data_IF_848539696300
#
_entry.id   IF_848539696300
#
_cell.length_a   1.000
_cell.length_b   1.000
_cell.length_c   1.000
_cell.angle_alpha   90.00
_cell.angle_beta   90.00
_cell.angle_gamma   90.00
#
_symmetry.space_group_name_H-M   'P 1'
#
loop_
_entity.id
_entity.type
_entity.pdbx_description
1 polymer ?
#
# COMPACT_ATOMS: atom_id res chain seq x y z
N UNK A 1 -29.11 15.48 9.36
CA UNK A 1 -27.80 16.43 9.23
C UNK A 1 -26.56 15.87 8.90
N UNK A 2 -26.55 15.40 7.70
CA UNK A 2 -25.28 14.87 7.27
C UNK A 2 -23.92 14.97 7.73
N UNK A 3 -23.03 14.67 8.93
CA UNK A 3 -21.96 14.91 9.02
C UNK A 3 -20.72 14.27 7.93
N UNK A 4 -20.32 15.17 6.83
CA UNK A 4 -19.55 15.08 6.34
C UNK A 4 -18.34 15.86 6.86
N UNK A 5 -17.75 14.74 7.31
CA UNK A 5 -16.06 14.73 7.69
C UNK A 5 -15.47 14.53 6.39
N UNK A 6 -14.61 16.06 5.96
CA UNK A 6 -14.00 15.28 5.36
C UNK A 6 -12.46 15.01 6.11
N UNK A 7 -13.06 13.21 6.12
CA UNK A 7 -12.16 12.47 6.91
C UNK A 7 -11.13 12.44 5.98
N UNK A 8 -9.87 12.59 6.79
CA UNK A 8 -8.17 11.95 6.15
C UNK A 8 -8.94 10.54 5.54
N UNK A 9 -8.80 10.33 4.43
CA UNK A 9 -8.84 8.89 3.68
C UNK A 9 -7.83 8.36 3.77
N UNK A 10 -8.39 7.00 5.12
CA UNK A 10 -7.13 6.61 5.45
C UNK A 10 -6.34 6.21 4.47
N UNK A 11 -4.97 6.12 4.81
CA UNK A 11 -3.91 5.83 3.76
C UNK A 11 -4.14 4.81 2.80
N UNK A 12 -5.21 3.56 3.71
CA UNK A 12 -5.68 2.24 3.63
C UNK A 12 -6.51 2.03 2.43
N UNK A 13 -7.15 3.26 2.23
CA UNK A 13 -8.34 3.39 1.54
C UNK A 13 -7.73 3.60 0.33
N UNK A 14 -6.55 4.09 -0.44
CA UNK A 14 -5.40 4.41 -1.61
C UNK A 14 -5.05 2.94 -2.19
N UNK A 15 -5.08 1.55 -1.42
CA UNK A 15 -4.77 0.42 -1.53
C UNK A 15 -6.02 -0.30 -1.95
N UNK A 16 -5.67 -0.33 -3.11
CA UNK A 16 -7.06 -0.93 -4.33
C UNK A 16 -6.02 -1.95 -4.83
N UNK A 17 -6.62 -3.34 -4.44
CA UNK A 17 -6.31 -4.71 -4.99
C UNK A 17 -6.45 -4.75 -6.64
N UNK A 18 -5.93 -5.73 -7.14
CA UNK A 18 -6.09 -5.89 -8.23
C UNK A 18 -5.75 -5.06 -9.23
N UNK A 19 -5.38 -4.15 -9.05
CA UNK A 19 -4.50 -3.13 -9.57
C UNK A 19 -2.50 -2.36 -9.53
N UNK A 20 -2.04 -2.17 -10.44
CA UNK A 20 -1.13 -0.92 -9.66
C UNK A 20 -1.31 0.14 -9.17
N UNK A 21 -0.30 0.50 -7.81
CA UNK A 21 -0.59 1.77 -7.32
C UNK A 21 0.95 2.46 -7.51
N UNK A 22 0.59 3.77 -8.04
CA UNK A 22 1.53 4.35 -8.76
C UNK A 22 1.42 5.41 -8.12
N UNK A 23 0.83 5.90 -7.31
CA UNK A 23 0.65 7.14 -6.53
C UNK A 23 1.51 7.60 -5.41
N UNK A 24 2.96 6.52 -5.15
CA UNK A 24 3.74 6.70 -4.88
C UNK A 24 5.75 7.29 -5.43
N UNK A 25 5.81 7.96 -5.24
CA UNK A 25 6.35 8.56 -6.10
C UNK A 25 7.79 7.49 -6.94
N UNK A 26 8.06 6.95 -5.87
CA UNK A 26 9.68 5.86 -6.07
C UNK A 26 9.40 4.57 -5.90
N UNK A 27 7.91 4.37 -6.05
CA UNK A 27 7.74 2.76 -6.21
C UNK A 27 6.29 2.26 -6.66
N UNK A 28 6.25 1.05 -7.34
CA UNK A 28 5.10 0.87 -8.05
C UNK A 28 4.54 -0.66 -7.08
N UNK A 29 3.45 -0.66 -6.54
CA UNK A 29 3.00 -1.39 -5.69
C UNK A 29 1.89 -2.59 -6.50
N UNK A 30 1.79 -3.47 -6.58
CA UNK A 30 0.62 -4.64 -6.50
C UNK A 30 0.40 -5.18 -5.88
N UNK A 31 -0.87 -5.24 -5.64
CA UNK A 31 -1.67 -6.50 -4.40
C UNK A 31 -2.58 -6.83 -4.79
N UNK A 32 -2.51 -8.09 -5.49
CA UNK A 32 -3.63 -9.15 -5.74
C UNK A 32 -4.60 -9.06 -4.84
N UNK A 33 -4.98 -9.11 -3.75
CA UNK A 33 -6.45 -9.46 -2.81
C UNK A 33 -5.72 -8.16 -1.66
N UNK A 34 -6.92 -8.03 -1.02
CA UNK A 34 -6.97 -7.14 0.54
C UNK A 34 -8.29 -7.71 1.24
N UNK A 35 -7.56 -7.64 2.55
CA UNK A 35 -8.77 -7.91 3.39
C UNK A 35 -8.66 -7.83 4.40
N UNK A 36 -9.65 -6.52 4.79
CA UNK A 36 -9.34 -5.54 5.31
C UNK A 36 -7.47 -4.69 5.79
N UNK A 37 -7.22 -5.03 6.97
CA UNK A 37 -5.39 -5.10 6.89
C UNK A 37 -4.87 -6.22 6.52
N UNK A 38 -5.34 -6.93 5.99
CA UNK A 38 -4.39 -8.18 5.23
C UNK A 38 -4.26 -8.03 4.03
N UNK A 39 -3.24 -8.77 3.29
CA UNK A 39 -2.94 -8.47 2.14
C UNK A 39 -2.06 -9.59 1.77
N UNK A 40 -2.06 -9.97 0.07
CA UNK A 40 -1.78 -11.07 -0.23
C UNK A 40 -1.04 -11.00 -1.75
N UNK A 41 -0.63 -11.28 -1.97
CA UNK A 41 0.68 -11.65 -2.80
C UNK A 41 0.88 -10.15 -3.77
N UNK A 42 1.61 -9.61 -2.75
CA UNK A 42 2.32 -8.37 -2.97
C UNK A 42 3.65 -8.45 -4.29
N UNK A 43 3.85 -7.46 -4.87
CA UNK A 43 5.00 -7.11 -5.56
C UNK A 43 4.80 -5.64 -5.42
N UNK A 44 6.18 -5.31 -5.15
CA UNK A 44 6.76 -4.08 -5.05
C UNK A 44 7.89 -4.07 -5.89
N UNK A 45 7.92 -2.37 -6.88
CA UNK A 45 8.98 -2.27 -7.89
C UNK A 45 9.46 -0.77 -7.19
N UNK A 46 10.92 -0.81 -6.97
CA UNK A 46 11.87 0.29 -6.84
C UNK A 46 12.00 0.97 -7.87
N UNK A 47 11.51 1.92 -8.68
CA UNK A 47 11.72 2.54 -9.68
C UNK A 47 12.68 4.01 -9.43
N UNK A 48 13.33 4.18 -8.54
CA UNK A 48 14.00 5.08 -8.36
C UNK A 48 15.28 5.37 -8.87
N UNK A 49 15.63 4.18 -9.54
CA UNK A 49 17.22 4.51 -10.45
C UNK A 49 16.27 3.34 -11.74
N UNK A 50 16.48 4.28 -12.74
CA UNK A 50 16.05 3.62 -14.19
C UNK A 50 17.22 2.51 -14.38
N UNK A 51 18.54 2.19 -13.88
CA UNK A 51 19.06 1.49 -14.48
C UNK A 51 19.08 0.13 -14.00
N UNK A 52 18.26 0.11 -12.32
CA UNK A 52 18.08 -1.07 -11.55
C UNK A 52 16.58 -1.18 -10.84
N UNK A 53 16.32 -2.07 -11.60
CA UNK A 53 14.78 -2.98 -11.12
C UNK A 53 14.97 -3.23 -10.00
N UNK A 54 14.62 -2.96 -9.22
CA UNK A 54 14.25 -4.01 -7.70
C UNK A 54 12.98 -4.38 -7.96
N UNK A 55 12.73 -5.74 -7.86
CA UNK A 55 11.16 -6.48 -7.49
C UNK A 55 11.56 -7.33 -5.99
N UNK A 56 10.57 -6.52 -5.40
CA UNK A 56 10.22 -7.29 -3.64
C UNK A 56 9.25 -8.11 -4.01
N UNK A 57 8.93 -9.27 -3.82
CA UNK A 57 7.75 -9.92 -3.38
C UNK A 57 7.72 -10.44 -2.25
N UNK A 58 6.27 -10.81 -1.86
CA UNK A 58 5.83 -11.10 -0.68
C UNK A 58 4.84 -11.84 -0.47
N UNK A 59 4.45 -12.82 0.28
CA UNK A 59 3.26 -13.54 0.14
C UNK A 59 1.98 -12.92 1.07
N UNK A 60 2.30 -12.19 1.84
CA UNK A 60 1.23 -11.49 2.44
C UNK A 60 1.93 -10.43 3.04
N UNK A 61 0.91 -9.69 3.95
CA UNK A 61 1.20 -8.50 4.17
C UNK A 61 0.29 -8.08 4.89
N UNK A 62 0.60 -6.82 5.87
CA UNK A 62 -0.31 -6.23 6.80
C UNK A 62 -0.44 -4.69 6.78
N UNK A 63 -1.65 -3.80 7.03
CA UNK A 63 -1.57 -2.57 6.83
C UNK A 63 -0.86 -2.57 8.25
N UNK A 64 -0.45 -1.43 8.97
CA UNK A 64 -0.80 -0.73 10.08
C UNK A 64 -0.79 1.02 10.10
N UNK A 65 -1.61 1.27 10.19
CA UNK A 65 -2.18 2.92 10.53
C UNK A 65 -1.66 3.47 11.91
N UNK A 66 -0.78 4.00 11.79
CA UNK A 66 -0.29 4.69 13.09
C UNK A 66 -1.31 6.06 13.19
N UNK A 67 -1.97 5.54 14.93
CA UNK A 67 -3.08 6.81 15.55
C UNK A 67 -2.33 7.89 15.45
N UNK A 68 -0.82 8.49 15.58
CA UNK A 68 -0.32 9.21 16.38
C UNK A 68 0.42 9.96 15.29
N UNK A 69 0.46 9.42 13.90
CA UNK A 69 0.99 9.95 12.82
C UNK A 69 -0.36 9.67 11.79
N UNK A 70 -0.32 10.44 9.82
CA UNK A 70 -0.61 10.10 8.83
C UNK A 70 -0.29 9.01 8.42
N UNK A 71 0.77 8.38 8.93
CA UNK A 71 1.21 7.70 7.98
C UNK A 71 0.90 6.31 7.83
N UNK A 72 1.58 4.76 6.60
CA UNK A 72 0.32 3.77 7.14
C UNK A 72 2.27 3.10 6.47
N UNK A 73 2.25 2.07 7.54
CA UNK A 73 3.17 1.03 7.16
C UNK A 73 2.83 -0.01 6.47
N UNK A 74 3.12 -0.73 5.80
CA UNK A 74 3.13 -1.65 5.35
C UNK A 74 4.15 -3.23 5.68
N UNK A 75 3.88 -3.76 6.23
CA UNK A 75 4.61 -4.87 6.59
C UNK A 75 4.84 -6.12 6.10
N UNK A 76 5.61 -6.35 5.40
CA UNK A 76 6.06 -7.64 4.39
C UNK A 76 6.56 -9.07 4.68
N UNK A 77 5.23 -10.33 4.50
CA UNK A 77 5.96 -11.21 5.26
C UNK A 77 6.18 -12.41 3.67
N UNK A 78 7.17 -13.07 3.88
CA UNK A 78 7.38 -14.28 3.31
C UNK A 78 5.76 -15.54 3.64
#
# INVERSE_FOLDING_TARGET
AEQAKLGVASAAEFIDAGRWITEFPDVEVYIERKDGEHLRNIRVYDVRNPDVSREIRASSGRIQTSETSSSITVELQD
#
